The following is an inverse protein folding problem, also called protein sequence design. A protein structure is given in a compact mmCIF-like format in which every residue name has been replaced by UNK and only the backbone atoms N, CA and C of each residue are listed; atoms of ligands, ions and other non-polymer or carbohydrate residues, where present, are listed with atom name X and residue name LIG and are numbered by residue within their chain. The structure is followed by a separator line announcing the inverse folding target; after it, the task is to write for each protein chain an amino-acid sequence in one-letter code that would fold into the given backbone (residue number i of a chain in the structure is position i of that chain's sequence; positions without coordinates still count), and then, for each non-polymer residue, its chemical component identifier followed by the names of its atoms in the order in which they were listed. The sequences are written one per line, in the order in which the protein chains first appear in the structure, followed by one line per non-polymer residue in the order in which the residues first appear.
data_IF_449220892093
#
_entry.id   IF_449220892093
#
_cell.length_a   1.000
_cell.length_b   1.000
_cell.length_c   1.000
_cell.angle_alpha   90.00
_cell.angle_beta   90.00
_cell.angle_gamma   90.00
#
_symmetry.space_group_name_H-M   'P 1'
#
loop_
_entity.id
_entity.type
_entity.pdbx_description
1 polymer ?
#
# COMPACT_ATOMS: atom_id res chain seq x y z
N UNK A 1 -17.32 21.07 1.76
CA UNK A 1 -16.85 19.85 2.20
C UNK A 1 -17.01 18.38 1.91
N UNK A 2 -18.23 18.48 2.05
CA UNK A 2 -18.68 16.91 1.25
C UNK A 2 -18.09 16.29 -0.13
N UNK A 3 -18.48 17.60 -1.11
CA UNK A 3 -17.65 17.15 -2.14
C UNK A 3 -16.26 17.31 -2.58
N UNK A 4 -15.70 18.04 -1.98
CA UNK A 4 -14.12 18.09 -1.67
C UNK A 4 -13.31 16.70 -1.09
N UNK A 5 -14.02 16.12 -0.09
CA UNK A 5 -13.77 14.69 0.40
C UNK A 5 -13.91 13.85 -0.63
N UNK A 6 -15.12 13.70 -1.20
CA UNK A 6 -15.81 12.95 -2.33
C UNK A 6 -14.44 12.88 -3.70
N UNK A 7 -13.92 13.82 -4.19
CA UNK A 7 -13.15 14.46 -5.07
C UNK A 7 -11.87 13.88 -4.71
N UNK A 8 -11.54 14.21 -3.58
CA UNK A 8 -10.19 13.79 -2.79
C UNK A 8 -9.81 11.97 -2.84
N UNK A 9 -11.13 11.56 -2.32
CA UNK A 9 -11.79 10.37 -2.39
C UNK A 9 -11.32 9.27 -3.76
N UNK A 10 -12.34 9.67 -4.54
CA UNK A 10 -11.71 9.40 -6.10
C UNK A 10 -10.29 9.69 -6.63
N UNK A 11 -9.98 10.22 -6.52
CA UNK A 11 -8.40 10.57 -6.40
C UNK A 11 -7.48 9.74 -6.09
N UNK A 12 -7.50 9.53 -4.52
CA UNK A 12 -7.30 8.62 -3.89
C UNK A 12 -7.82 7.11 -4.29
N UNK A 13 -8.47 6.43 -4.77
CA UNK A 13 -8.91 5.39 -5.73
C UNK A 13 -8.42 4.85 -6.79
N UNK A 14 -8.00 5.97 -7.63
CA UNK A 14 -7.22 6.25 -8.59
C UNK A 14 -6.07 6.02 -8.83
N UNK A 15 -5.41 6.52 -8.13
CA UNK A 15 -3.73 6.39 -7.50
C UNK A 15 -3.77 5.18 -6.65
N UNK A 16 -4.51 4.65 -6.66
CA UNK A 16 -3.94 3.17 -5.84
C UNK A 16 -4.98 2.02 -5.92
N UNK A 17 -5.56 2.28 -6.94
CA UNK A 17 -6.29 1.14 -7.80
C UNK A 17 -5.23 0.05 -7.80
N UNK A 18 -4.42 -0.02 -8.74
CA UNK A 18 -3.43 -0.99 -9.26
C UNK A 18 -2.82 -1.86 -8.33
N UNK A 19 -2.51 -1.04 -6.92
CA UNK A 19 -2.21 -1.83 -5.62
C UNK A 19 -2.81 -2.24 -5.08
N UNK A 20 -4.22 -2.22 -5.07
CA UNK A 20 -5.55 -2.78 -4.22
C UNK A 20 -6.10 -4.15 -5.57
N UNK A 21 -6.04 -4.57 -6.71
CA UNK A 21 -5.88 -5.25 -7.91
C UNK A 21 -5.26 -6.06 -8.09
N UNK A 22 -3.90 -5.50 -7.52
CA UNK A 22 -2.68 -6.59 -7.83
C UNK A 22 -2.77 -8.03 -8.07
N UNK A 23 -3.40 -9.22 -6.99
CA UNK A 23 -3.89 -10.03 -6.83
C UNK A 23 -4.32 -10.46 -7.95
N UNK A 24 -5.46 -9.95 -8.63
CA UNK A 24 -6.12 -10.26 -9.87
C UNK A 24 -5.79 -9.51 -11.08
N UNK A 25 -4.63 -8.75 -11.03
CA UNK A 25 -3.84 -8.36 -12.29
C UNK A 25 -3.05 -9.60 -12.45
N UNK A 26 -2.48 -9.21 -11.46
CA UNK A 26 -1.25 -10.32 -11.52
C UNK A 26 -1.65 -12.24 -12.55
N UNK A 27 -2.67 -12.64 -11.20
CA UNK A 27 -3.33 -14.01 -12.03
C UNK A 27 -3.69 -13.99 -13.13
N UNK A 28 -4.15 -12.62 -13.34
CA UNK A 28 -4.75 -12.77 -15.17
C UNK A 28 -3.42 -12.88 -16.42
N UNK A 29 -2.63 -11.98 -15.91
CA UNK A 29 -1.76 -11.99 -16.80
C UNK A 29 -0.95 -13.24 -16.74
N UNK A 30 -0.93 -13.93 -15.49
CA UNK A 30 0.01 -15.08 -15.65
C UNK A 30 -1.04 -16.42 -16.73
N UNK A 31 -2.23 -16.28 -17.48
CA UNK A 31 -2.57 -17.41 -18.09
C UNK A 31 -2.47 -16.52 -19.56
N UNK A 32 -1.62 -15.83 -19.90
CA UNK A 32 -1.09 -15.47 -21.19
C UNK A 32 -0.08 -16.62 -22.07
N UNK A 33 0.02 -16.30 -23.06
CA UNK A 33 0.50 -17.47 -23.23
C UNK A 33 2.75 -17.20 -23.30
N UNK A 34 2.90 -17.83 -22.47
CA UNK A 34 4.82 -17.27 -22.27
C UNK A 34 5.03 -16.37 -20.99
N UNK A 35 3.88 -16.52 -19.97
CA UNK A 35 4.02 -15.81 -19.05
C UNK A 35 4.11 -17.07 -17.71
N UNK A 36 4.76 -16.63 -16.57
CA UNK A 36 4.53 -17.44 -15.45
C UNK A 36 4.42 -16.39 -14.44
N UNK A 37 4.25 -17.02 -13.18
CA UNK A 37 3.87 -16.24 -11.78
C UNK A 37 5.72 -15.17 -11.62
N UNK A 38 6.30 -15.51 -11.96
CA UNK A 38 7.31 -14.54 -12.17
C UNK A 38 7.67 -13.56 -13.16
N UNK A 39 7.25 -13.77 -14.33
CA UNK A 39 7.18 -12.68 -15.04
C UNK A 39 6.43 -11.71 -15.10
N UNK A 40 5.12 -12.08 -14.35
CA UNK A 40 3.91 -11.72 -14.21
C UNK A 40 4.10 -10.17 -12.65
N UNK A 41 4.77 -10.92 -11.99
CA UNK A 41 4.88 -10.19 -10.78
C UNK A 41 5.87 -9.01 -11.44
N UNK A 42 7.14 -9.17 -11.97
CA UNK A 42 7.81 -8.59 -12.73
C UNK A 42 7.26 -7.29 -13.61
N UNK A 43 6.45 -7.53 -14.49
CA UNK A 43 5.47 -6.98 -15.25
C UNK A 43 5.05 -6.13 -14.53
N UNK A 44 4.03 -6.50 -13.66
CA UNK A 44 3.02 -5.92 -12.75
C UNK A 44 4.12 -4.88 -11.19
N UNK A 45 5.01 -4.98 -10.82
CA UNK A 45 6.28 -3.99 -10.52
C UNK A 45 6.38 -2.98 -11.35
N UNK A 46 6.37 -2.66 -12.06
CA UNK A 46 6.45 -1.72 -13.26
C UNK A 46 5.29 -0.78 -13.33
N UNK A 47 4.66 -1.02 -12.25
CA UNK A 47 3.20 0.07 -12.16
C UNK A 47 4.07 0.78 -10.51
N UNK A 48 4.15 -0.09 -9.98
CA UNK A 48 4.82 0.49 -8.48
C UNK A 48 5.68 1.57 -9.00
N UNK A 49 6.66 1.20 -9.70
CA UNK A 49 8.36 1.30 -10.39
C UNK A 49 7.76 3.00 -10.93
N UNK A 50 7.04 2.92 -11.77
CA UNK A 50 5.79 4.39 -12.22
C UNK A 50 5.99 5.28 -11.15
N UNK A 51 5.11 5.06 -10.26
CA UNK A 51 4.38 5.53 -8.94
C UNK A 51 5.73 6.33 -8.34
N UNK A 52 6.92 5.33 -7.42
CA UNK A 52 8.07 5.65 -6.95
C UNK A 52 8.83 6.77 -7.58
N UNK A 53 9.29 6.56 -9.45
CA UNK A 53 9.64 7.81 -9.97
C UNK A 53 8.51 8.92 -10.26
N UNK A 54 7.77 9.10 -10.28
CA UNK A 54 7.28 10.20 -10.30
C UNK A 54 7.53 10.62 -8.87
N UNK A 55 7.05 9.69 -7.78
CA UNK A 55 7.42 10.18 -6.40
C UNK A 55 8.84 11.32 -6.00
N UNK A 56 9.87 10.53 -6.83
CA UNK A 56 11.20 10.85 -6.34
C UNK A 56 11.69 12.35 -7.22
N UNK A 57 10.88 12.54 -8.48
CA UNK A 57 11.73 13.75 -9.38
C UNK A 57 10.53 14.64 -9.77
N UNK A 58 9.60 14.30 -9.75
CA UNK A 58 8.24 15.06 -10.37
C UNK A 58 7.47 15.62 -9.41
N UNK A 59 7.35 15.60 -7.62
CA UNK A 59 6.50 16.00 -7.25
C UNK A 59 6.35 17.46 -7.05
N UNK A 60 7.64 18.05 -7.06
CA UNK A 60 7.28 19.79 -7.48
C UNK A 60 6.33 20.21 -8.64
N UNK A 61 5.69 19.00 -9.61
CA UNK A 61 5.20 19.54 -10.95
C UNK A 61 3.29 19.78 -10.45
N UNK A 62 3.13 19.27 -9.17
CA UNK A 62 1.95 19.30 -8.69
C UNK A 62 1.94 20.31 -7.92
N UNK A 63 3.08 20.88 -7.40
CA UNK A 63 2.62 22.14 -6.65
C UNK A 63 2.81 23.49 -7.63
N UNK A 64 2.94 23.08 -8.67
CA UNK A 64 3.47 24.80 -10.02
C UNK A 64 2.17 24.28 -10.68
N UNK A 65 1.63 23.59 -11.20
CA UNK A 65 0.30 23.93 -11.77
C UNK A 65 -0.32 21.75 -11.48
N UNK A 66 -1.09 22.03 -10.07
CA UNK A 66 -1.97 20.79 -10.10
C UNK A 66 -3.02 20.15 -10.95
N UNK A 67 -3.91 21.18 -11.30
CA UNK A 67 -4.12 20.66 -12.38
C UNK A 67 -3.99 20.35 -13.91
N UNK A 68 -3.20 20.53 -14.36
CA UNK A 68 -2.13 19.95 -15.58
C UNK A 68 -2.04 18.43 -15.08
N UNK A 69 -1.05 18.25 -13.89
CA UNK A 69 -0.75 17.19 -12.87
C UNK A 69 -2.19 15.96 -13.14
N UNK A 70 -2.91 16.47 -12.56
CA UNK A 70 -4.63 15.93 -12.33
C UNK A 70 -5.10 15.45 -13.88
N UNK A 71 -5.10 16.16 -14.66
CA UNK A 71 -5.62 15.80 -15.98
C UNK A 71 -4.50 15.05 -16.70
N UNK A 72 -3.05 14.85 -16.85
CA UNK A 72 -2.00 14.28 -17.47
C UNK A 72 -2.18 13.03 -17.03
N UNK A 73 -1.99 13.13 -15.50
CA UNK A 73 -2.18 11.69 -14.42
C UNK A 73 -3.22 10.76 -15.18
N UNK A 74 -4.40 11.13 -14.76
CA UNK A 74 -5.47 10.46 -15.40
C UNK A 74 -5.78 10.21 -16.89
N UNK A 75 -5.11 10.63 -17.54
CA UNK A 75 -5.12 10.62 -19.21
C UNK A 75 -3.75 9.43 -19.09
N UNK A 76 -2.45 9.43 -18.36
CA UNK A 76 -1.63 8.25 -18.15
C UNK A 76 -1.97 6.96 -18.05
N UNK A 77 -2.67 6.97 -16.41
CA UNK A 77 -3.75 6.07 -16.31
C UNK A 77 -4.63 5.63 -17.28
N UNK A 78 -5.73 6.50 -17.93
CA UNK A 78 -6.58 5.36 -18.98
C UNK A 78 -5.51 5.05 -20.35
N UNK A 79 -4.76 5.58 -20.82
CA UNK A 79 -3.91 5.41 -21.48
C UNK A 79 -3.31 4.14 -21.55
N UNK A 80 -2.33 4.01 -20.14
CA UNK A 80 -1.63 2.67 -19.64
C UNK A 80 -2.78 1.31 -19.95
N UNK A 81 -3.95 1.68 -19.18
CA UNK A 81 -4.94 0.40 -18.81
C UNK A 81 -5.62 0.22 -19.95
N UNK A 82 -5.72 1.43 -20.87
CA UNK A 82 -6.13 1.00 -22.52
C UNK A 82 -5.07 0.07 -22.63
N UNK A 83 -4.09 0.81 -23.19
CA UNK A 83 -3.18 -0.15 -23.94
C UNK A 83 -2.81 -1.86 -23.26
N UNK A 84 -2.72 -1.85 -22.08
CA UNK A 84 -2.65 -3.04 -21.52
C UNK A 84 -3.88 -4.03 -21.89
N UNK A 85 -4.88 -3.43 -22.50
CA UNK A 85 -6.25 -4.75 -22.55
C UNK A 85 -5.69 -5.23 -23.73
N UNK A 86 -5.02 -4.42 -25.07
CA UNK A 86 -4.07 -5.29 -26.14
C UNK A 86 -3.03 -6.08 -26.17
N UNK A 87 -1.78 -5.62 -25.13
CA UNK A 87 -0.76 -5.75 -25.34
C UNK A 87 -0.88 -7.56 -24.52
N UNK A 88 0.23 -7.95 -25.32
CA UNK A 88 0.65 -9.76 -24.98
C UNK A 88 2.31 -9.63 -24.32
N UNK A 89 2.93 -8.77 -25.25
CA UNK A 89 4.44 -9.11 -24.98
C UNK A 89 4.97 -8.73 -23.84
N UNK A 90 5.56 -9.02 -23.11
CA UNK A 90 5.84 -8.54 -21.58
C UNK A 90 6.82 -6.82 -21.64
N UNK A 91 7.00 -6.56 -22.39
CA UNK A 91 8.02 -5.71 -22.46
C UNK A 91 7.28 -3.95 -22.69
N UNK A 92 6.57 -4.35 -23.70
CA UNK A 92 5.13 -3.70 -24.38
C UNK A 92 4.07 -3.42 -22.92
N UNK A 93 3.61 -4.72 -22.19
CA UNK A 93 2.73 -4.06 -20.70
C UNK A 93 3.21 -3.66 -19.88
N UNK A 94 4.85 -4.01 -19.73
CA UNK A 94 5.49 -3.34 -18.47
C UNK A 94 5.55 -2.05 -18.70
N UNK A 95 5.42 -1.40 -20.05
CA UNK A 95 5.86 -0.28 -20.32
C UNK A 95 4.49 0.34 -20.28
N UNK A 96 3.52 -0.18 -20.62
CA UNK A 96 2.03 0.49 -20.35
C UNK A 96 1.46 0.64 -18.35
N UNK A 97 2.12 -0.61 -18.12
CA UNK A 97 2.10 -0.62 -16.44
C UNK A 97 3.20 0.70 -15.91
N UNK A 98 4.02 0.53 -16.98
CA UNK A 98 5.03 1.83 -16.24
C UNK A 98 4.37 3.36 -16.44
N UNK A 99 3.68 3.19 -17.24
CA UNK A 99 3.24 4.88 -17.93
C UNK A 99 1.63 4.91 -17.09
N UNK A 100 0.93 4.11 -16.72
CA UNK A 100 0.15 4.02 -15.65
C UNK A 100 0.09 4.17 -14.18
N UNK A 101 1.75 3.57 -13.64
CA UNK A 101 2.29 4.15 -12.90
C UNK A 101 2.41 5.55 -12.87
N UNK A 102 3.38 5.82 -13.37
CA UNK A 102 3.55 7.36 -13.46
C UNK A 102 2.23 8.49 -13.28
N UNK A 103 1.05 8.20 -13.73
CA UNK A 103 -0.18 8.68 -13.72
C UNK A 103 -0.51 8.49 -12.46
N UNK A 104 -0.68 7.47 -11.82
CA UNK A 104 -1.18 7.27 -10.10
C UNK A 104 -0.42 7.93 -9.55
N UNK A 105 1.15 8.29 -9.69
CA UNK A 105 2.10 8.85 -9.06
C UNK A 105 1.78 10.05 -8.86
N UNK A 106 1.45 11.12 -9.96
CA UNK A 106 0.63 12.27 -10.42
C UNK A 106 -0.31 12.32 -9.25
N UNK A 107 -1.54 11.62 -9.71
CA UNK A 107 -2.49 12.00 -8.70
C UNK A 107 -1.90 11.95 -7.00
N UNK A 108 -1.72 10.76 -6.87
CA UNK A 108 -1.15 10.97 -5.99
C UNK A 108 -0.29 11.50 -5.07
N UNK A 109 0.64 12.47 -5.76
CA UNK A 109 0.97 13.89 -5.34
C UNK A 109 0.20 15.03 -5.10
N UNK A 110 -0.56 14.77 -5.72
CA UNK A 110 -1.84 15.83 -5.51
C UNK A 110 -2.52 15.56 -3.72
N UNK A 111 -3.21 14.03 -4.16
CA UNK A 111 -3.47 13.92 -3.04
C UNK A 111 -2.67 14.27 -1.40
N UNK A 112 -1.72 13.79 -1.37
CA UNK A 112 -0.51 13.47 -0.35
C UNK A 112 -0.09 15.52 -0.18
N UNK A 113 0.07 16.03 -1.30
CA UNK A 113 -0.40 17.53 -1.46
C UNK A 113 -1.48 18.39 -0.42
N UNK A 114 -2.56 17.56 -0.75
CA UNK A 114 -3.86 18.45 -0.07
C UNK A 114 -3.91 17.87 1.40
N UNK A 115 -3.23 16.44 2.17
CA UNK A 115 -3.41 16.30 2.99
C UNK A 115 -2.67 17.14 4.24
N UNK A 116 -0.91 16.99 3.61
CA UNK A 116 -0.02 18.09 3.63
C UNK A 116 -0.90 19.46 4.73
N UNK A 117 -1.50 20.10 3.98
CA UNK A 117 -2.16 21.20 4.23
C UNK A 117 -3.13 21.23 5.46
N UNK A 118 -3.40 20.07 6.11
CA UNK A 118 -4.50 20.83 7.23
C UNK A 118 -4.11 19.88 8.47
N UNK A 119 -4.42 20.72 9.58
CA UNK A 119 -4.49 20.25 10.81
C UNK A 119 -4.84 18.88 11.27
N UNK A 120 -6.21 18.05 10.85
CA UNK A 120 -6.49 16.64 11.27
C UNK A 120 -6.34 15.81 9.94
N UNK A 121 -4.64 16.07 9.73
CA UNK A 121 -4.63 14.63 8.18
C UNK A 121 -4.77 13.65 8.71
N UNK A 122 -4.79 12.90 9.74
CA UNK A 122 -4.97 11.45 9.96
C UNK A 122 -6.19 11.32 9.50
N UNK A 123 -7.65 12.25 10.19
CA UNK A 123 -9.26 11.84 10.06
C UNK A 123 -9.37 12.05 8.55
N UNK A 124 -8.66 12.98 7.91
CA UNK A 124 -8.97 12.83 6.16
C UNK A 124 -8.49 11.52 5.79
N UNK A 125 -7.58 11.38 6.06
CA UNK A 125 -6.30 10.01 5.25
C UNK A 125 -7.36 9.02 5.96
N UNK A 126 -7.71 8.87 6.76
CA UNK A 126 -9.03 7.69 7.82
C UNK A 126 -10.16 7.41 6.69
N UNK A 127 -10.45 9.00 6.55
CA UNK A 127 -11.73 9.14 5.33
C UNK A 127 -11.58 8.67 4.01
N UNK A 128 -10.46 9.10 3.84
CA UNK A 128 -9.74 8.98 2.19
C UNK A 128 -10.00 7.05 2.56
N UNK A 129 -9.11 6.66 2.94
CA UNK A 129 -8.96 5.08 3.41
C UNK A 129 -10.75 4.71 3.19
N UNK A 130 -11.17 4.89 4.05
CA UNK A 130 -12.57 4.11 3.87
C UNK A 130 -13.60 4.35 2.73
N UNK A 131 -13.54 5.60 2.12
CA UNK A 131 -14.33 5.71 1.11
C UNK A 131 -13.92 5.27 -0.11
N UNK A 132 -13.13 5.98 -0.57
CA UNK A 132 -11.78 4.81 -1.75
C UNK A 132 -11.35 3.54 -1.53
N UNK A 133 -10.74 3.08 -0.11
CA UNK A 133 -10.39 2.10 0.14
C UNK A 133 -11.99 0.98 -0.11
N UNK A 134 -13.13 1.59 0.14
CA UNK A 134 -14.46 0.98 -0.04
C UNK A 134 -15.03 0.78 -1.74
N UNK A 135 -14.42 1.87 -2.30
CA UNK A 135 -14.80 1.72 -3.78
C UNK A 135 -13.55 0.55 -4.88
N UNK A 136 -12.39 0.99 -4.26
CA UNK A 136 -11.24 -0.18 -4.04
C UNK A 136 -11.75 -1.36 -4.28
N UNK A 137 -12.14 -1.76 -3.07
CA UNK A 137 -12.55 -3.11 -2.68
C UNK A 137 -13.54 -3.57 -3.76
N UNK A 138 -14.72 -2.80 -3.80
CA UNK A 138 -15.88 -3.39 -5.06
C UNK A 138 -15.14 -3.48 -6.42
N UNK A 139 -14.42 -2.64 -7.02
CA UNK A 139 -13.64 -2.44 -8.05
C UNK A 139 -12.89 -4.14 -7.94
N UNK A 140 -11.98 -4.40 -6.88
CA UNK A 140 -11.70 -5.77 -6.62
C UNK A 140 -12.00 -7.14 -7.00
N UNK A 141 -13.53 -7.23 -6.35
CA UNK A 141 -14.82 -8.11 -6.30
C UNK A 141 -15.00 -7.70 -8.22
N UNK A 142 -15.47 -6.31 -8.55
CA UNK A 142 -15.90 -6.78 -9.87
C UNK A 142 -15.40 -7.04 -10.63
N UNK A 143 -13.31 -6.55 -10.83
CA UNK A 143 -12.78 -7.39 -11.18
C UNK A 143 -12.93 -9.15 -11.28
N UNK A 144 -13.20 -9.69 -10.26
CA UNK A 144 -12.67 -11.02 -10.07
C UNK A 144 -14.01 -11.91 -10.52
N UNK A 145 -15.43 -11.02 -10.79
CA UNK A 145 -16.06 -11.71 -11.28
C UNK A 145 -15.98 -12.11 -13.38
N UNK A 146 -14.97 -10.79 -13.81
CA UNK A 146 -14.59 -10.88 -14.71
C UNK A 146 -14.48 -12.28 -15.71
N UNK A 147 -14.88 -13.00 -16.71
CA UNK A 147 -14.28 -14.41 -17.56
C UNK A 147 -12.71 -14.19 -17.65
N UNK A 148 -11.94 -14.96 -16.66
CA UNK A 148 -10.81 -15.16 -16.66
C UNK A 148 -10.18 -15.99 -18.41
N UNK A 149 -11.31 -16.63 -19.23
CA UNK A 149 -10.75 -17.31 -20.14
C UNK A 149 -10.49 -16.40 -21.49
N UNK A 150 -10.66 -15.38 -21.20
CA UNK A 150 -9.92 -14.06 -22.30
C UNK A 150 -8.62 -13.40 -21.72
N UNK A 151 -7.83 -14.13 -21.01
CA UNK A 151 -7.26 -13.27 -19.98
C UNK A 151 -6.79 -12.56 -19.83
N UNK A 152 -6.31 -11.11 -19.76
CA UNK A 152 -5.89 -10.01 -18.99
C UNK A 152 -7.03 -8.74 -19.23
N UNK A 153 -7.98 -8.81 -20.61
CA UNK A 153 -8.31 -7.88 -21.48
C UNK A 153 -9.51 -7.30 -20.21
N UNK A 154 -10.72 -8.28 -20.17
CA UNK A 154 -11.63 -7.91 -18.86
C UNK A 154 -11.38 -7.26 -18.04
N UNK A 155 -9.81 -7.78 -17.55
CA UNK A 155 -9.61 -6.94 -15.87
C UNK A 155 -8.95 -5.54 -16.22
N UNK A 156 -8.26 -5.42 -17.30
CA UNK A 156 -7.96 -4.61 -17.80
C UNK A 156 -9.03 -2.69 -18.36
N UNK A 157 -10.03 -3.57 -18.77
CA UNK A 157 -11.81 -3.14 -19.59
C UNK A 157 -11.73 -2.29 -17.93
N UNK A 158 -12.06 -3.77 -17.52
CA UNK A 158 -13.16 -2.90 -15.64
C UNK A 158 -12.31 -1.66 -14.77
N UNK A 159 -10.67 -1.94 -14.73
CA UNK A 159 -9.94 -0.78 -14.41
C UNK A 159 -10.34 0.21 -15.18
N UNK A 160 -10.03 0.35 -16.30
CA UNK A 160 -10.30 1.60 -17.69
C UNK A 160 -11.52 2.22 -17.16
N UNK A 161 -12.76 1.25 -17.33
CA UNK A 161 -13.96 1.94 -16.76
C UNK A 161 -14.44 2.47 -15.63
N UNK A 162 -13.84 1.87 -14.55
CA UNK A 162 -13.64 2.35 -13.31
C UNK A 162 -12.67 3.69 -12.97
N UNK A 163 -11.50 3.57 -13.91
CA UNK A 163 -10.81 4.84 -13.27
C UNK A 163 -11.68 5.76 -14.24
N UNK A 164 -12.09 5.75 -15.64
CA UNK A 164 -13.18 6.78 -16.44
C UNK A 164 -14.11 7.04 -15.79
N UNK A 165 -14.64 6.45 -14.62
CA UNK A 165 -15.86 6.67 -13.73
C UNK A 165 -15.57 7.38 -12.67
N UNK A 166 -14.49 7.41 -12.15
CA UNK A 166 -13.58 8.30 -10.91
C UNK A 166 -13.34 9.93 -11.79
N UNK A 167 -13.45 9.38 -12.45
CA UNK A 167 -12.08 11.19 -12.84
C UNK A 167 -12.54 12.50 -12.92
N UNK A 168 -14.29 11.97 -13.40
CA UNK A 168 -15.50 13.43 -13.38
C UNK A 168 -15.25 14.33 -12.11
N UNK A 169 -14.91 13.10 -10.96
CA UNK A 169 -15.13 13.28 -9.86
C UNK A 169 -13.78 14.92 -9.10
N UNK A 170 -12.49 14.18 -9.49
CA UNK A 170 -11.74 15.04 -9.39
C UNK A 170 -12.15 16.34 -9.92
N UNK A 171 -13.10 16.73 -10.81
CA UNK A 171 -12.83 18.32 -11.12
C UNK A 171 -13.24 19.51 -10.10
N UNK A 172 -14.00 18.70 -9.35
CA UNK A 172 -14.34 19.44 -7.55
C UNK A 172 -13.50 19.33 -7.03
N UNK A 173 -12.43 18.96 -7.15
CA UNK A 173 -10.94 19.18 -6.46
C UNK A 173 -10.48 20.27 -6.37
N UNK A 174 -10.74 21.53 -5.59
CA UNK A 174 -9.63 22.93 -5.02
C UNK A 174 -8.65 22.65 -3.96
N UNK A 175 -7.82 23.33 -4.52
CA UNK A 175 -6.20 23.44 -3.61
C UNK A 175 -7.10 24.31 -2.56
N UNK A 176 -6.70 23.60 -1.36
CA UNK A 176 -7.11 24.46 0.31
C UNK A 176 -5.58 25.14 0.02
N UNK A 177 -5.80 26.78 0.77
CA UNK A 177 -4.62 27.10 1.10
C UNK A 177 -4.00 26.43 2.46
N UNK A 178 -3.00 26.68 2.52
CA UNK A 178 -1.67 26.26 3.18
C UNK A 178 -2.12 26.78 4.80
N UNK A 179 -2.82 26.53 5.31
CA UNK A 179 -2.59 26.67 7.06
C UNK A 179 -1.37 25.70 7.30
N UNK A 180 -0.45 26.91 7.87
CA UNK A 180 0.83 26.21 7.75
C UNK A 180 1.05 26.85 9.59
N UNK A 181 0.23 25.92 10.05
CA UNK A 181 0.50 25.96 11.62
C UNK A 181 2.15 25.20 11.54
N UNK A 182 3.53 25.99 11.51
CA UNK A 182 4.57 25.19 12.15
C UNK A 182 3.77 24.74 13.07
N UNK A 183 4.11 23.16 13.35
CA UNK A 183 4.15 22.42 14.47
C UNK A 183 5.58 22.68 15.16
N UNK A 184 5.33 23.13 15.86
CA UNK A 184 6.48 23.53 17.48
C UNK A 184 7.52 21.92 17.41
N UNK A 185 8.31 21.55 16.70
CA UNK A 185 9.57 20.40 16.91
C UNK A 185 9.62 19.91 18.35
N UNK A 186 9.45 19.00 19.28
CA UNK A 186 9.97 18.97 20.31
C UNK A 186 10.96 17.82 20.60
N UNK A 187 11.25 16.98 19.69
CA UNK A 187 12.07 16.52 19.51
C UNK A 187 12.81 16.25 18.69
N UNK A 188 14.28 15.84 17.95
CA UNK A 188 14.71 15.83 16.94
C UNK A 188 15.10 14.34 17.07
N UNK A 189 14.80 13.31 16.38
CA UNK A 189 14.95 11.82 16.67
C UNK A 189 16.78 11.46 15.82
N UNK A 190 17.70 10.95 16.24
CA UNK A 190 18.44 10.55 16.40
C UNK A 190 19.31 10.15 14.78
N UNK A 191 19.27 10.59 14.02
CA UNK A 191 20.42 10.59 12.29
C UNK A 191 19.87 8.52 11.92
N UNK A 192 19.93 7.96 13.52
CA UNK A 192 20.62 6.34 13.20
C UNK A 192 18.75 5.81 13.57
N UNK A 193 18.19 6.34 14.36
CA UNK A 193 17.23 5.87 14.79
C UNK A 193 15.69 5.88 13.61
N UNK A 194 16.04 7.03 12.43
CA UNK A 194 15.42 7.52 11.63
C UNK A 194 15.53 6.62 10.19
N UNK A 195 16.59 6.40 10.02
CA UNK A 195 17.43 5.23 8.99
C UNK A 195 16.90 4.05 9.25
N UNK A 196 16.83 3.36 10.67
CA UNK A 196 16.54 3.12 11.21
C UNK A 196 14.34 2.53 10.92
N UNK A 197 13.86 3.31 11.36
CA UNK A 197 12.61 3.77 11.30
C UNK A 197 12.34 3.79 9.50
N UNK A 198 13.19 4.33 8.68
CA UNK A 198 13.05 3.68 7.08
C UNK A 198 13.26 2.65 6.31
N UNK A 199 14.06 2.44 6.92
CA UNK A 199 14.19 0.74 6.85
C UNK A 199 12.99 -0.44 7.28
N UNK A 200 12.41 -0.26 8.51
CA UNK A 200 11.33 -0.65 8.76
C UNK A 200 10.28 -0.60 7.65
N UNK A 201 9.31 0.95 7.30
CA UNK A 201 9.03 1.16 6.50
C UNK A 201 8.89 0.29 4.75
N UNK A 202 10.56 0.23 5.10
CA UNK A 202 10.73 -0.48 3.34
C UNK A 202 10.37 -2.10 3.58
N UNK A 203 10.89 -2.76 4.09
CA UNK A 203 10.85 -3.70 4.77
C UNK A 203 9.43 -4.43 4.80
N UNK A 204 8.52 -3.35 5.75
CA UNK A 204 7.02 -3.90 6.09
C UNK A 204 6.22 -3.26 4.58
N UNK A 205 6.95 -2.61 3.57
CA UNK A 205 6.14 -2.86 2.47
C UNK A 205 6.30 -3.43 1.43
N UNK A 206 7.55 -3.66 1.39
CA UNK A 206 8.37 -5.22 0.49
C UNK A 206 7.50 -6.36 0.68
N UNK A 207 7.31 -6.98 1.92
CA UNK A 207 6.53 -7.56 2.47
C UNK A 207 5.02 -7.56 2.24
N UNK A 208 4.22 -6.39 2.49
CA UNK A 208 3.23 -6.59 2.48
C UNK A 208 2.39 -6.56 0.33
N UNK A 209 3.47 -5.70 0.18
CA UNK A 209 2.90 -5.69 -1.61
C UNK A 209 3.57 -6.92 -2.08
N UNK A 210 4.74 -7.91 -1.90
CA UNK A 210 4.98 -9.24 -2.06
C UNK A 210 3.78 -10.15 -2.43
N UNK A 211 3.35 -10.12 -0.87
CA UNK A 211 2.85 -11.35 -0.57
C UNK A 211 1.46 -11.16 -1.08
N UNK A 212 1.08 -9.88 -1.62
CA UNK A 212 -0.34 -9.29 -2.05
C UNK A 212 -0.50 -9.74 -3.01
N UNK A 213 0.83 -9.37 -3.66
CA UNK A 213 0.98 -9.63 -5.15
C UNK A 213 0.77 -11.30 -5.59
N UNK A 214 1.34 -11.81 -4.43
CA UNK A 214 1.18 -13.95 -4.85
C UNK A 214 -0.35 -14.54 -4.56
N UNK A 215 -1.14 -13.51 -3.34
CA UNK A 215 -2.00 -14.44 -2.79
C UNK A 215 -3.15 -15.01 -3.81
N UNK A 216 -3.32 -13.85 -4.84
CA UNK A 216 -4.25 -14.81 -5.74
C UNK A 216 -3.55 -16.29 -6.08
N UNK A 217 -2.52 -16.14 -6.45
CA UNK A 217 -2.10 -17.68 -6.90
C UNK A 217 -2.49 -18.81 -5.76
N UNK A 218 -2.42 -18.06 -4.15
CA UNK A 218 -2.72 -18.86 -3.14
C UNK A 218 -3.87 -19.65 -3.49
N UNK A 219 -4.72 -18.67 -3.57
CA UNK A 219 -6.42 -18.61 -3.99
C UNK A 219 -6.74 -20.15 -4.79
N UNK A 220 -5.77 -19.69 -5.93
CA UNK A 220 -6.41 -20.49 -7.02
C UNK A 220 -5.60 -21.87 -6.48
N UNK A 221 -4.47 -21.90 -5.86
CA UNK A 221 -4.12 -23.43 -5.73
C UNK A 221 -5.06 -23.79 -4.73
N UNK A 222 -5.49 -23.66 -4.08
CA UNK A 222 -6.41 -24.54 -2.94
C UNK A 222 -8.03 -24.77 -3.48
N UNK A 223 -8.25 -23.98 -4.57
CA UNK A 223 -9.61 -24.70 -5.44
C UNK A 223 -10.39 -23.52 -5.38
N UNK A 224 -10.41 -22.16 -4.90
CA UNK A 224 -11.29 -21.04 -4.85
C UNK A 224 -11.21 -20.82 -6.48
N UNK A 225 -12.35 -20.57 -6.85
CA UNK A 225 -12.66 -19.66 -7.79
C UNK A 225 -12.45 -18.21 -8.13
N UNK A 226 -11.92 -17.40 -9.11
CA UNK A 226 -11.66 -16.61 -9.19
C UNK A 226 -12.35 -15.55 -8.43
N UNK A 227 -13.59 -15.41 -8.51
CA UNK A 227 -14.71 -14.77 -7.84
C UNK A 227 -14.76 -14.92 -6.26
N UNK A 228 -14.40 -15.82 -5.79
CA UNK A 228 -14.16 -16.38 -4.35
C UNK A 228 -12.67 -15.53 -3.89
N UNK A 229 -11.64 -15.60 -4.66
CA UNK A 229 -10.71 -15.30 -4.45
C UNK A 229 -10.46 -13.89 -4.21
N UNK A 230 -11.40 -12.72 -5.24
CA UNK A 230 -10.98 -11.61 -5.17
C UNK A 230 -12.43 -11.17 -3.86
N UNK A 231 -13.56 -11.72 -3.81
CA UNK A 231 -14.40 -11.29 -2.46
C UNK A 231 -13.60 -11.73 -1.22
N UNK A 232 -13.19 -13.12 -1.03
CA UNK A 232 -12.09 -12.76 0.30
C UNK A 232 -11.16 -11.68 0.13
N UNK A 233 -10.05 -11.69 -0.66
CA UNK A 233 -9.57 -10.08 -1.08
C UNK A 233 -10.12 -8.80 -0.56
N UNK A 234 -11.07 -8.64 -1.07
CA UNK A 234 -12.16 -7.44 -0.98
C UNK A 234 -12.31 -7.46 0.58
N UNK A 235 -12.60 -8.41 1.30
CA UNK A 235 -13.03 -8.56 2.66
C UNK A 235 -11.88 -8.52 3.80
N UNK A 236 -10.91 -8.89 3.37
CA UNK A 236 -9.36 -8.75 3.95
C UNK A 236 -8.77 -7.54 4.03
N UNK A 237 -8.89 -6.92 2.32
CA UNK A 237 -8.68 -5.27 2.74
C UNK A 237 -9.61 -4.85 3.21
N UNK A 238 -10.52 -4.42 3.57
CA UNK A 238 -11.82 -3.57 3.99
C UNK A 238 -11.60 -4.06 5.59
N UNK A 239 -11.40 -5.06 6.08
CA UNK A 239 -10.86 -6.23 7.76
C UNK A 239 -9.67 -5.13 8.25
N UNK A 240 -8.86 -4.75 7.21
CA UNK A 240 -7.91 -4.62 7.54
C UNK A 240 -7.43 -3.21 8.09
N UNK A 241 -8.55 -2.66 7.98
CA UNK A 241 -8.50 -1.03 8.04
C UNK A 241 -9.07 -0.89 9.90
N UNK A 242 -9.26 -2.08 10.12
CA UNK A 242 -9.69 -2.40 12.04
C UNK A 242 -7.92 -1.88 12.91
N UNK A 243 -7.36 -2.82 12.06
CA UNK A 243 -5.62 -2.76 12.99
C UNK A 243 -5.64 -1.02 12.54
N UNK A 244 -5.59 -0.15 12.01
CA UNK A 244 -5.80 1.54 12.33
C UNK A 244 -6.49 1.75 13.26
N UNK A 245 -7.40 1.14 14.23
CA UNK A 245 -8.24 1.09 15.19
C UNK A 245 -7.04 1.01 16.57
N UNK A 246 -6.10 0.50 16.64
CA UNK A 246 -5.26 0.34 17.11
C UNK A 246 -4.53 1.67 17.65
N UNK A 247 -3.82 1.63 16.63
CA UNK A 247 -3.02 3.22 16.65
C UNK A 247 -3.50 4.37 17.37
N UNK A 248 -5.01 4.46 16.62
CA UNK A 248 -5.73 5.53 16.84
C UNK A 248 -5.77 5.73 18.52
N UNK A 249 -6.05 4.46 19.41
CA UNK A 249 -6.66 4.13 20.42
C UNK A 249 -5.22 4.56 21.36
N UNK A 250 -4.00 4.38 20.90
CA UNK A 250 -2.73 4.25 21.89
C UNK A 250 -1.69 5.83 21.46
N UNK A 251 -3.16 6.16 22.68
CA UNK A 251 -2.37 7.83 22.92
C UNK A 251 -0.70 7.51 23.89
N UNK A 252 -0.59 6.74 24.65
CA UNK A 252 0.80 6.20 25.80
C UNK A 252 1.96 5.67 24.61
N UNK A 253 3.12 6.59 24.58
CA UNK A 253 4.46 6.38 24.17
C UNK A 253 4.85 5.10 24.57
N UNK A 254 4.51 5.06 25.79
CA UNK A 254 5.34 3.49 26.23
C UNK A 254 4.62 2.20 25.96
N UNK A 255 3.52 2.10 24.98
CA UNK A 255 2.67 1.12 24.74
C UNK A 255 2.85 1.04 23.36
N UNK A 256 3.96 2.08 22.54
CA UNK A 256 3.62 1.85 21.12
C UNK A 256 4.87 0.37 20.85
N UNK A 257 6.08 0.43 21.31
CA UNK A 257 6.87 -1.05 20.88
C UNK A 257 6.01 -1.91 21.48
N UNK A 258 5.11 -3.03 22.27
CA UNK A 258 4.43 -3.86 22.36
C UNK A 258 3.80 -4.26 21.70
N UNK A 259 2.68 -3.17 20.87
CA UNK A 259 1.99 -3.20 19.99
C UNK A 259 2.30 -3.10 18.25
N UNK A 260 3.42 -2.45 18.49
CA UNK A 260 4.27 -2.84 16.77
C UNK A 260 4.80 -4.05 17.03
N UNK A 261 5.10 -4.87 17.63
CA UNK A 261 5.90 -6.09 18.22
C UNK A 261 4.78 -7.07 18.38
N UNK A 262 3.71 -6.80 18.55
CA UNK A 262 2.49 -7.60 18.16
C UNK A 262 1.60 -7.45 17.06
N UNK A 263 1.43 -6.23 16.24
CA UNK A 263 1.55 -6.19 15.00
C UNK A 263 2.98 -6.87 13.60
N UNK A 264 4.18 -6.91 14.08
CA UNK A 264 4.80 -7.88 13.49
C UNK A 264 4.88 -9.55 13.71
N UNK A 265 4.58 -10.09 14.98
CA UNK A 265 3.77 -11.15 15.05
C UNK A 265 2.76 -11.54 14.25
N UNK A 266 1.79 -10.78 13.97
CA UNK A 266 0.63 -11.22 13.77
C UNK A 266 1.15 -11.67 11.86
N UNK A 267 2.03 -10.44 11.12
CA UNK A 267 2.10 -10.81 10.15
C UNK A 267 2.32 -11.95 9.93
N UNK A 268 3.93 -12.04 10.72
CA UNK A 268 4.77 -13.20 9.74
C UNK A 268 4.16 -14.61 10.56
N UNK A 269 3.37 -14.81 11.06
CA UNK A 269 2.07 -15.79 11.72
C UNK A 269 1.23 -16.30 10.25
N UNK A 270 0.79 -15.21 10.00
CA UNK A 270 -0.33 -15.37 9.37
C UNK A 270 0.32 -15.45 7.43
N UNK A 271 1.36 -14.98 7.53
CA UNK A 271 2.17 -15.60 6.44
C UNK A 271 2.95 -16.62 5.88
N UNK A 272 2.60 -17.30 7.35
CA UNK A 272 3.68 -18.69 7.21
C UNK A 272 2.16 -19.89 7.16
N UNK A 273 1.05 -19.41 7.83
CA UNK A 273 0.24 -20.44 7.56
C UNK A 273 -0.62 -19.75 5.93
N UNK A 274 -0.40 -18.73 5.83
CA UNK A 274 -1.07 -18.50 4.47
C UNK A 274 -0.11 -19.41 3.33
N UNK A 275 1.18 -19.71 3.43
CA UNK A 275 2.03 -20.65 2.41
C UNK A 275 2.16 -21.79 2.67
N UNK A 276 1.36 -22.54 4.15
CA UNK A 276 1.40 -23.63 4.47
C UNK A 276 0.30 -24.71 4.54
N UNK A 277 -0.62 -23.86 4.52
CA UNK A 277 -2.09 -24.49 5.25
C UNK A 277 -3.14 -24.32 4.13
N UNK A 278 -3.33 -25.17 3.46
CA UNK A 278 -4.08 -24.82 2.08
C UNK A 278 -5.88 -25.24 2.08
N UNK A 279 -6.46 -24.00 2.91
CA UNK A 279 -7.62 -24.05 3.08
C UNK A 279 -8.53 -22.68 3.00
N UNK A 280 -9.58 -22.53 2.43
CA UNK A 280 -10.42 -21.52 2.05
C UNK A 280 -10.41 -20.50 3.90
N UNK A 281 -10.70 -21.48 4.62
CA UNK A 281 -11.04 -20.14 5.97
C UNK A 281 -9.44 -20.05 6.49
N UNK A 282 -8.59 -20.55 6.16
CA UNK A 282 -7.23 -20.08 6.52
C UNK A 282 -6.64 -19.13 5.87
N UNK A 283 -7.26 -19.40 4.32
CA UNK A 283 -6.59 -18.05 3.47
C UNK A 283 -7.49 -17.09 3.70
N UNK A 284 -8.35 -16.91 3.97
CA UNK A 284 -9.41 -15.73 4.35
C UNK A 284 -8.58 -14.83 6.15
N UNK A 285 -8.77 -16.22 7.03
CA UNK A 285 -8.20 -15.66 7.81
C UNK A 285 -6.81 -14.80 8.39
N UNK A 286 -5.54 -15.51 7.44
CA UNK A 286 -4.42 -14.82 7.22
C UNK A 286 -4.41 -13.93 6.32
N UNK A 287 -5.07 -13.54 5.58
CA UNK A 287 -5.43 -12.32 4.80
C UNK A 287 -5.56 -11.14 5.58
N UNK A 288 -6.67 -11.62 6.33
CA UNK A 288 -7.46 -10.29 6.99
C UNK A 288 -6.63 -9.97 8.21
N UNK A 289 -5.72 -10.61 8.67
CA UNK A 289 -4.48 -10.70 9.92
C UNK A 289 -3.19 -10.21 8.97
N UNK A 290 -2.69 -10.29 8.17
CA UNK A 290 -1.76 -9.99 7.52
C UNK A 290 -2.00 -8.16 7.48
N UNK A 291 -3.03 -8.33 6.88
CA UNK A 291 -3.97 -6.51 6.59
C UNK A 291 -3.72 -5.83 7.82
N UNK A 292 -4.49 -6.47 9.12
CA UNK A 292 -4.96 -5.88 10.69
C UNK A 292 -3.51 -5.81 11.08
N UNK A 293 -2.48 -6.53 11.03
CA UNK A 293 -1.31 -6.47 11.56
C UNK A 293 -0.20 -4.85 10.65
N UNK A 294 -0.26 -5.17 9.50
CA UNK A 294 -0.05 -3.82 8.58
C UNK A 294 -0.30 -2.64 8.67
N UNK A 295 -1.79 -2.72 9.38
CA UNK A 295 -2.21 -1.09 9.53
C UNK A 295 -1.84 -0.95 11.02
N UNK A 296 -1.62 -1.86 12.32
CA UNK A 296 -0.77 -2.02 13.54
C UNK A 296 0.43 -1.13 13.21
N UNK A 297 1.22 -1.96 12.36
CA UNK A 297 2.62 -1.10 12.37
C UNK A 297 2.80 -0.07 11.82
N UNK A 298 2.19 -0.09 10.67
CA UNK A 298 2.58 1.29 9.42
C UNK A 298 2.66 2.32 10.26
N UNK A 299 1.13 3.06 10.84
CA UNK A 299 0.92 4.53 11.41
C UNK A 299 2.17 4.48 12.83
N UNK A 300 2.31 3.84 13.79
CA UNK A 300 3.67 3.98 14.09
C UNK A 300 4.72 4.29 13.75
N UNK A 301 5.22 3.44 12.58
CA UNK A 301 6.75 3.79 12.13
C UNK A 301 7.00 5.10 11.70
N UNK A 302 5.38 5.28 11.19
CA UNK A 302 5.71 6.42 10.45
C UNK A 302 5.21 7.76 10.98
N UNK A 303 4.22 7.43 12.36
CA UNK A 303 3.92 8.59 12.82
C UNK A 303 5.67 8.88 14.07
N UNK A 304 6.54 8.29 14.33
CA UNK A 304 7.39 8.53 14.62
C UNK A 304 8.51 9.08 14.11
N UNK A 305 8.42 8.57 12.88
CA UNK A 305 9.04 10.13 11.51
C UNK A 305 8.51 10.80 11.68
N UNK A 306 7.11 11.40 11.49
CA UNK A 306 6.48 12.51 11.06
C UNK A 306 6.88 13.12 12.50
N UNK A 307 6.51 12.80 13.75
CA UNK A 307 6.80 13.93 15.11
C UNK A 307 7.90 14.68 14.78
N UNK A 308 9.15 14.21 13.65
CA UNK A 308 10.39 14.39 13.64
C UNK A 308 10.34 15.42 12.54
N UNK A 309 9.33 15.44 11.40
CA UNK A 309 9.91 16.60 10.83
C UNK A 309 9.01 17.75 10.64
N UNK A 310 9.61 18.43 10.61
CA UNK A 310 9.35 20.11 11.12
C UNK A 310 8.91 20.86 9.69
N UNK A 311 9.14 20.20 8.43
CA UNK A 311 9.24 20.97 7.58
C UNK A 311 8.35 20.54 6.32
N UNK A 312 7.93 18.89 6.86
CA UNK A 312 7.18 18.14 6.03
C UNK A 312 7.86 17.56 4.73
N UNK A 313 9.08 17.21 4.73
CA UNK A 313 10.26 16.99 3.58
C UNK A 313 10.44 15.50 3.80
N UNK A 314 10.12 15.25 5.27
CA UNK A 314 10.36 14.12 5.38
C UNK A 314 9.46 12.90 5.21
N UNK A 315 7.82 13.35 5.19
CA UNK A 315 7.09 12.69 5.00
C UNK A 315 6.90 11.98 3.38
N UNK A 316 7.27 13.07 2.74
CA UNK A 316 7.82 12.44 1.30
C UNK A 316 8.67 11.23 0.87
N UNK A 317 9.53 11.52 1.58
CA UNK A 317 10.45 11.06 1.41
C UNK A 317 9.92 9.15 2.08
N UNK A 318 9.56 9.19 2.93
CA UNK A 318 8.90 7.92 3.52
C UNK A 318 7.94 7.35 2.53
N UNK A 319 7.05 8.22 2.04
CA UNK A 319 6.23 7.83 0.63
C UNK A 319 6.68 6.67 -0.08
N UNK A 320 8.02 7.57 -0.56
CA UNK A 320 8.91 7.18 -1.62
C UNK A 320 9.66 5.87 -1.13
N UNK A 321 10.38 5.48 -0.05
CA UNK A 321 10.49 4.23 0.23
C UNK A 321 9.31 3.73 0.69
N UNK A 322 8.47 3.34 0.77
CA UNK A 322 7.44 2.77 1.04
C UNK A 322 6.99 2.11 -0.47
N UNK A 323 6.95 2.79 -1.37
CA UNK A 323 6.36 2.64 -2.84
C UNK A 323 7.66 1.31 -3.44
N UNK A 324 9.42 2.25 -3.36
CA UNK A 324 10.07 1.30 -3.69
C UNK A 324 10.15 -0.03 -2.67
N UNK A 325 9.98 -0.31 -1.85
CA UNK A 325 9.74 -0.96 -0.59
C UNK A 325 8.84 -2.23 -1.63
N UNK A 326 8.16 -1.62 -1.71
CA UNK A 326 6.41 -2.61 -2.50
C UNK A 326 6.95 -3.00 -3.68
N UNK A 327 7.29 -2.07 -4.83
CA UNK A 327 8.22 -2.23 -6.12
C UNK A 327 8.69 -3.39 -6.19
N UNK A 328 9.98 -3.37 -5.14
CA UNK A 328 11.20 -4.21 -5.07
C UNK A 328 10.19 -5.39 -4.43
N UNK A 329 9.60 -5.35 -3.85
CA UNK A 329 8.75 -6.45 -3.10
C UNK A 329 7.71 -7.54 -3.91
N UNK A 330 7.05 -6.98 -5.06
CA UNK A 330 6.20 -7.39 -5.73
C UNK A 330 7.43 -8.14 -7.01
N UNK A 331 8.16 -7.44 -7.54
CA UNK A 331 8.95 -7.94 -8.30
C UNK A 331 10.27 -9.17 -8.45
N UNK A 332 10.09 -9.26 -6.87
CA UNK A 332 10.98 -10.24 -6.85
C UNK A 332 10.17 -11.34 -6.13
N UNK A 333 8.85 -11.16 -4.97
CA UNK A 333 7.75 -12.09 -5.50
C UNK A 333 7.47 -13.66 -6.19
N UNK A 334 7.21 -12.96 -7.61
CA UNK A 334 7.05 -14.20 -8.34
C UNK A 334 8.31 -15.18 -8.79
N UNK A 335 9.08 -14.22 -8.67
CA UNK A 335 10.66 -15.54 -9.39
C UNK A 335 10.89 -15.85 -8.17
N UNK A 336 10.76 -15.87 -6.80
CA UNK A 336 11.02 -16.77 -5.49
C UNK A 336 9.93 -17.72 -5.24
N UNK A 337 8.72 -17.26 -5.58
CA UNK A 337 7.74 -18.47 -5.47
C UNK A 337 7.78 -19.46 -6.32
N UNK A 338 8.08 -18.92 -7.84
CA UNK A 338 7.95 -19.61 -8.94
C UNK A 338 9.12 -21.05 -8.93
N UNK A 339 10.15 -20.24 -8.98
CA UNK A 339 11.65 -21.30 -8.68
C UNK A 339 11.93 -21.81 -7.28
N UNK A 340 11.51 -21.60 -6.28
CA UNK A 340 11.95 -21.86 -4.89
C UNK A 340 10.18 -22.57 -3.72
N UNK A 341 9.68 -22.09 -4.48
CA UNK A 341 8.53 -22.87 -3.84
C UNK A 341 7.27 -21.85 -2.88
N UNK A 342 6.17 -21.94 -2.00
CA UNK A 342 5.45 -21.38 -1.48
C UNK A 342 6.44 -21.20 0.30
N UNK A 343 6.77 -22.54 0.87
CA UNK A 343 7.81 -22.46 2.17
C UNK A 343 9.05 -21.43 2.05
N UNK A 344 9.39 -21.42 0.63
CA UNK A 344 11.11 -20.20 0.70
C UNK A 344 10.41 -18.97 0.49
N UNK A 345 9.18 -18.71 -0.18
CA UNK A 345 8.79 -17.42 -0.55
C UNK A 345 7.98 -17.17 1.06
N UNK A 346 7.39 -18.10 2.09
CA UNK A 346 6.99 -17.25 3.31
C UNK A 346 8.01 -17.04 3.94
N UNK A 347 9.68 -17.91 4.40
CA UNK A 347 10.54 -17.50 4.85
C UNK A 347 11.26 -16.14 4.46
N UNK A 348 11.05 -15.86 2.87
CA UNK A 348 11.61 -14.76 2.64
C UNK A 348 11.08 -13.28 3.04
N UNK A 349 9.72 -13.52 3.37
CA UNK A 349 8.47 -12.44 3.62
C UNK A 349 8.73 -12.42 5.42
N UNK A 350 9.29 -13.34 5.81
CA UNK A 350 9.13 -13.89 7.67
C UNK A 350 10.26 -12.61 7.91
N UNK A 351 12.01 -13.19 7.06
CA UNK A 351 12.90 -12.82 7.50
C UNK A 351 12.86 -10.93 7.85
N UNK A 352 12.83 -10.69 6.49
CA UNK A 352 12.66 -8.91 6.55
C UNK A 352 11.57 -8.66 7.44
N UNK A 353 10.61 -9.54 8.34
CA UNK A 353 9.86 -8.66 9.42
C UNK A 353 10.65 -8.90 10.85
N UNK A 354 11.44 -9.99 10.65
CA UNK A 354 12.27 -10.61 12.33
C UNK A 354 13.43 -9.24 12.38
N UNK A 355 14.00 -9.13 11.09
CA UNK A 355 14.83 -7.78 11.22
C UNK A 355 13.94 -6.20 11.20
N UNK A 356 12.99 -5.85 10.77
CA UNK A 356 12.25 -5.17 11.42
C UNK A 356 11.60 -4.98 12.89
N UNK A 357 11.49 -5.73 13.32
CA UNK A 357 11.36 -6.24 14.80
C UNK A 357 12.65 -5.93 16.04
N UNK A 358 14.07 -5.94 15.26
CA UNK A 358 15.05 -6.04 16.11
C UNK A 358 15.36 -4.24 15.30
N UNK A 359 15.22 -3.58 14.34
CA UNK A 359 15.09 -2.08 14.23
C UNK A 359 14.12 -1.35 15.07
N UNK A 360 13.16 -1.82 15.60
CA UNK A 360 11.78 -1.72 16.22
C UNK A 360 12.16 -1.52 17.54
N UNK A 361 12.58 -2.54 17.92
CA UNK A 361 13.32 -2.63 19.37
C UNK A 361 14.32 -1.18 19.36
N UNK A 362 15.31 -0.90 18.40
CA UNK A 362 16.28 -0.05 18.88
C UNK A 362 15.53 1.32 18.35
N UNK A 363 14.81 1.74 17.82
CA UNK A 363 13.75 2.76 17.59
C UNK A 363 13.07 2.91 18.69
N UNK A 364 12.06 2.17 19.52
CA UNK A 364 11.23 2.66 20.25
C UNK A 364 11.92 2.27 21.63
N UNK A 365 12.49 1.38 21.78
CA UNK A 365 12.88 0.86 23.18
C UNK A 365 13.96 1.92 24.31
N UNK A 366 14.29 2.82 23.00
CA UNK A 366 14.81 4.18 24.10
C UNK A 366 13.48 5.38 24.21
N UNK A 367 12.62 5.36 23.42
CA UNK A 367 11.73 6.17 23.94
C UNK A 367 10.61 5.71 25.28
N UNK A 368 11.18 4.35 25.59
CA UNK A 368 11.09 3.83 27.19
C UNK A 368 11.47 4.12 27.95
N UNK A 369 12.65 4.28 28.16
CA UNK A 369 14.02 5.25 28.94
C UNK A 369 14.33 6.28 29.08
N UNK A 370 13.53 7.22 28.14
CA UNK A 370 13.63 8.37 28.55
C UNK A 370 12.39 9.29 29.48
N UNK A 371 11.40 8.22 29.92
CA UNK A 371 10.85 8.99 31.00
C UNK A 371 10.84 8.87 32.26
N UNK A 372 10.90 9.93 32.86
CA UNK A 372 10.92 10.38 34.15
C UNK A 372 10.46 9.26 35.07
N UNK A 373 11.36 8.55 36.01
CA UNK A 373 10.80 7.86 37.01
C UNK A 373 9.72 7.87 37.23
N UNK A 374 9.21 9.00 38.39
CA UNK A 374 7.69 9.34 38.56
C UNK A 374 6.83 8.81 37.73
N UNK A 375 6.79 8.57 36.37
CA UNK A 375 5.80 7.78 35.35
C UNK A 375 5.74 6.35 35.61
N UNK A 376 6.95 5.28 36.22
CA UNK A 376 7.08 4.25 36.09
C UNK A 376 6.44 4.11 37.16
N UNK A 377 6.09 4.53 38.80
CA UNK A 377 5.55 3.68 39.32
C UNK A 377 4.07 4.06 40.11
N UNK A 378 3.59 5.01 38.82
CA UNK A 378 2.06 4.99 38.67
C UNK A 378 1.45 3.66 37.73
N UNK A 379 2.00 2.53 37.51
CA UNK A 379 1.31 1.21 36.48
C UNK A 379 1.47 0.23 37.26
N UNK A 380 1.82 0.54 38.99
CA UNK A 380 1.86 -0.68 39.52
C UNK A 380 0.55 -0.40 40.65
N UNK A 381 -0.52 0.18 40.85
CA UNK A 381 -1.72 0.28 41.33
C UNK A 381 -2.72 -0.44 40.72
#
# INVERSE_FOLDING_TARGET
MILWIVSLSAAYAIALNGTMVMPVVVLAMSKLAGYNEGLATIVASAELAGVAIYGLFLPKLAQRSWKAVAICGVLAVLAGEASSFWQQSPSLLALARFITGLGEGAIFSIVAMNLASLANAERLWGALALIGGTAMGILLFVVSLMPHQQAQAPVFLAITAFVALMAPFMLFMARRPRDLQKATVHSRLDRKKMTLAMIIVFMVYAVQAGQWAICGYVGERIGLDNSEVGFYLAISSLAGFLGAVVPAMTHDKAKRLPVVLLGFVIMAISIYYLFHVFTASVFLATQVLVNIGFFIVTPFVTGVLTENDPDGSLMSRILVIAIIGATIGTAIAGPIFSMAGASVFAWSCILPLVLAVVCAILVFGHLHRSLPATVRTGLSE
#
